data_IF_680508621868
#
_entry.id   IF_680508621868
#
_cell.length_a   1.000
_cell.length_b   1.000
_cell.length_c   1.000
_cell.angle_alpha   90.00
_cell.angle_beta   90.00
_cell.angle_gamma   90.00
#
_symmetry.space_group_name_H-M   'P 1'
#
loop_
_entity.id
_entity.type
_entity.pdbx_description
1 polymer ?
#
# COMPACT_ATOMS: atom_id res chain seq x y z
N UNK A 1 -19.20 -0.35 -13.74
CA UNK A 1 -19.20 -0.72 -12.09
C UNK A 1 -18.68 -0.02 -11.74
N UNK A 2 -17.58 0.61 -12.04
CA UNK A 2 -17.01 2.01 -11.46
C UNK A 2 -17.55 2.89 -11.19
N UNK A 3 -18.66 3.48 -11.93
CA UNK A 3 -19.42 4.62 -12.12
C UNK A 3 -20.11 5.00 -10.97
N UNK A 4 -20.87 3.69 -10.44
CA UNK A 4 -21.38 4.20 -9.08
C UNK A 4 -21.08 4.49 -7.80
N UNK A 5 -19.41 4.55 -8.05
CA UNK A 5 -18.71 4.85 -7.03
C UNK A 5 -18.94 6.65 -6.97
N UNK A 6 -19.44 7.04 -7.92
CA UNK A 6 -20.07 8.50 -8.01
C UNK A 6 -21.64 8.94 -7.55
N UNK A 7 -22.20 7.98 -7.69
CA UNK A 7 -23.72 7.61 -7.20
C UNK A 7 -24.19 7.77 -5.72
N UNK A 8 -24.43 8.93 -5.11
CA UNK A 8 -24.91 9.17 -3.78
C UNK A 8 -25.49 8.10 -3.21
N UNK A 9 -26.94 7.57 -3.67
CA UNK A 9 -27.24 6.40 -3.32
C UNK A 9 -26.86 5.07 -2.82
N UNK A 10 -26.06 4.71 -4.11
CA UNK A 10 -24.76 3.40 -3.95
C UNK A 10 -23.61 4.08 -3.25
N UNK A 11 -23.25 5.32 -2.54
CA UNK A 11 -21.57 5.20 -2.56
C UNK A 11 -21.14 4.76 -1.10
N UNK A 12 -22.20 4.52 -0.40
CA UNK A 12 -21.75 3.98 1.01
C UNK A 12 -22.04 2.36 0.98
N UNK A 13 -22.46 1.56 0.21
CA UNK A 13 -22.86 0.09 -0.35
C UNK A 13 -21.71 -0.30 -1.24
N UNK A 14 -21.03 0.81 -2.16
CA UNK A 14 -19.93 0.78 -2.64
C UNK A 14 -18.03 0.58 -2.12
N UNK A 15 -18.68 2.17 -1.14
CA UNK A 15 -17.39 2.10 -0.31
C UNK A 15 -17.63 0.48 0.56
N UNK A 16 -18.43 0.21 1.11
CA UNK A 16 -18.44 -1.06 2.20
C UNK A 16 -18.09 -2.69 1.26
N UNK A 17 -18.86 -2.50 0.16
CA UNK A 17 -18.73 -3.93 -0.20
C UNK A 17 -17.47 -3.90 -1.85
N UNK A 18 -17.05 -2.62 -2.05
CA UNK A 18 -15.96 -2.45 -3.11
C UNK A 18 -14.90 -1.52 -3.05
N UNK A 19 -14.84 -0.93 -2.23
CA UNK A 19 -14.03 0.15 -1.96
C UNK A 19 -12.34 0.10 -2.87
N UNK A 20 -11.90 -0.88 -3.11
CA UNK A 20 -10.74 -1.00 -3.82
C UNK A 20 -11.75 -0.31 -5.40
N UNK A 21 -12.39 -0.81 -5.82
CA UNK A 21 -13.19 -0.42 -7.08
C UNK A 21 -13.35 0.84 -7.30
N UNK A 22 -13.77 1.13 -6.32
CA UNK A 22 -14.48 2.78 -6.16
C UNK A 22 -12.67 3.67 -5.99
N UNK A 23 -11.29 3.02 -5.57
CA UNK A 23 -10.30 3.61 -5.66
C UNK A 23 -10.33 4.58 -3.88
N UNK A 24 -11.38 4.06 -3.68
CA UNK A 24 -12.14 4.57 -1.60
C UNK A 24 -10.65 3.80 -0.89
N UNK A 25 -10.57 2.67 -1.15
CA UNK A 25 -9.29 2.09 -0.33
C UNK A 25 -7.86 2.40 -2.12
N UNK A 26 -7.23 3.22 -1.27
CA UNK A 26 -5.65 3.09 -1.95
C UNK A 26 -5.00 1.72 -1.27
N UNK A 27 -5.72 0.82 -2.11
CA UNK A 27 -5.35 -0.73 -1.07
C UNK A 27 -5.14 -0.93 0.10
N UNK A 28 -5.82 -1.98 0.68
CA UNK A 28 -6.04 -2.63 1.20
C UNK A 28 -4.84 -2.41 2.52
N UNK A 29 -3.77 -2.15 2.58
CA UNK A 29 -2.60 -1.90 2.97
C UNK A 29 -2.36 -0.90 4.01
N UNK A 30 -2.88 -0.11 4.92
CA UNK A 30 -2.99 0.93 5.65
C UNK A 30 -1.64 2.09 6.27
N UNK A 31 -0.85 2.08 4.89
CA UNK A 31 1.22 2.41 5.06
C UNK A 31 2.09 1.20 4.73
N UNK A 32 1.30 -0.28 3.96
CA UNK A 32 2.06 -1.50 3.39
C UNK A 32 2.28 -1.29 2.21
N UNK A 33 2.92 -0.33 1.44
CA UNK A 33 3.34 -0.13 0.35
C UNK A 33 4.81 0.26 -0.06
N UNK A 34 5.41 -0.48 -0.52
CA UNK A 34 6.97 0.39 -0.71
C UNK A 34 7.27 1.22 -1.74
N UNK A 35 7.89 2.19 -1.13
CA UNK A 35 7.85 3.71 -1.21
C UNK A 35 8.94 3.85 -2.16
N UNK A 36 8.21 4.44 -3.06
CA UNK A 36 9.06 4.54 -4.02
C UNK A 36 9.89 5.62 -3.90
N UNK A 37 10.91 6.00 -4.99
CA UNK A 37 12.20 7.28 -5.22
C UNK A 37 11.41 7.82 -6.17
N UNK A 38 12.53 9.24 -6.48
CA UNK A 38 11.40 10.41 -7.02
C UNK A 38 11.66 10.28 -8.29
N UNK A 39 11.70 9.27 -8.59
CA UNK A 39 11.84 8.57 -10.44
C UNK A 39 10.60 7.67 -10.57
N UNK A 40 10.21 7.44 -9.18
CA UNK A 40 8.88 6.31 -9.22
C UNK A 40 9.51 4.83 -9.55
N UNK A 41 10.51 4.84 -8.71
CA UNK A 41 10.79 3.38 -9.24
C UNK A 41 11.01 2.36 -7.50
N UNK A 42 10.99 1.75 -7.34
CA UNK A 42 10.39 0.41 -6.45
C UNK A 42 12.42 0.22 -6.08
N UNK A 43 13.24 1.25 -5.48
CA UNK A 43 14.62 0.24 -4.91
C UNK A 43 14.27 -1.41 -3.35
N UNK A 44 13.59 -1.03 -2.88
CA UNK A 44 13.16 -2.07 -1.99
C UNK A 44 13.92 -3.71 -2.16
N UNK A 45 13.62 -3.95 -3.31
CA UNK A 45 14.22 -5.34 -4.18
C UNK A 45 15.45 -5.27 -3.50
N UNK A 46 16.06 -4.39 -4.13
CA UNK A 46 17.62 -4.55 -3.64
C UNK A 46 18.26 -3.99 -2.52
N UNK A 47 17.24 -3.76 -1.51
CA UNK A 47 17.33 -3.38 -0.14
C UNK A 47 17.04 -4.75 0.87
N UNK A 48 16.47 -5.92 0.38
CA UNK A 48 15.55 -7.17 1.25
C UNK A 48 16.98 -7.20 2.16
N UNK A 49 18.15 -7.35 1.95
CA UNK A 49 19.27 -7.23 2.60
C UNK A 49 19.22 -7.04 4.10
N UNK A 50 18.65 -5.42 3.84
CA UNK A 50 18.66 -4.43 5.20
C UNK A 50 17.20 -4.96 5.96
N UNK A 51 16.45 -5.67 5.72
CA UNK A 51 15.39 -6.12 6.86
C UNK A 51 16.00 -6.97 7.48
N UNK A 52 17.22 -7.33 8.03
CA UNK A 52 17.40 -8.54 8.61
C UNK A 52 18.43 -7.46 9.68
N UNK A 53 18.71 -5.99 9.03
CA UNK A 53 19.95 -5.47 9.86
C UNK A 53 18.73 -4.52 10.83
N UNK A 54 19.89 -5.19 11.98
CA UNK A 54 18.79 -4.55 13.32
C UNK A 54 18.95 -2.27 13.05
N UNK A 55 19.80 -1.74 12.39
CA UNK A 55 20.43 -0.57 12.22
C UNK A 55 19.37 0.07 11.28
N UNK A 56 18.90 -0.94 9.92
CA UNK A 56 18.34 -0.28 9.16
C UNK A 56 16.75 -0.78 9.23
N UNK A 57 16.43 -2.02 10.13
CA UNK A 57 14.90 -2.69 9.99
C UNK A 57 13.79 -1.11 10.10
N UNK A 58 14.47 -0.26 11.15
CA UNK A 58 13.34 0.53 11.37
C UNK A 58 13.37 1.52 10.13
N UNK A 59 14.09 1.57 8.98
CA UNK A 59 14.09 2.36 7.79
C UNK A 59 13.16 1.37 6.84
N UNK A 60 13.54 0.46 7.26
CA UNK A 60 12.67 -1.09 6.67
C UNK A 60 11.13 -1.02 6.89
N UNK A 61 11.08 -0.94 7.64
CA UNK A 61 9.26 -0.97 8.33
C UNK A 61 8.71 0.12 7.88
N UNK A 62 9.58 1.37 7.52
CA UNK A 62 8.78 2.89 6.62
C UNK A 62 8.88 2.79 5.83
N UNK A 63 9.71 2.32 4.99
CA UNK A 63 10.38 2.43 3.39
C UNK A 63 9.62 1.14 2.50
N UNK A 64 9.93 -0.12 3.16
CA UNK A 64 9.64 -1.25 2.51
C UNK A 64 9.58 -2.22 3.31
N UNK A 65 8.03 -1.82 3.67
CA UNK A 65 7.33 -2.88 4.75
C UNK A 65 6.66 -4.02 4.08
N UNK A 66 6.36 -3.82 2.88
CA UNK A 66 6.04 -4.92 1.73
C UNK A 66 6.54 -5.78 1.24
N UNK A 67 7.87 -5.11 0.96
CA UNK A 67 9.38 -6.54 0.28
C UNK A 67 10.00 -6.95 1.76
N UNK A 68 9.58 -6.38 2.66
CA UNK A 68 10.69 -7.66 4.12
C UNK A 68 9.05 -7.92 5.02
N UNK A 69 8.19 -8.06 4.62
CA UNK A 69 7.06 -9.29 5.19
C UNK A 69 6.50 -8.37 5.96
N UNK A 70 6.68 -7.59 6.81
CA UNK A 70 6.37 -6.65 7.79
C UNK A 70 5.02 -6.29 8.07
N UNK A 71 4.28 -6.23 7.26
CA UNK A 71 3.04 -6.16 7.14
C UNK A 71 2.20 -6.84 6.25
N UNK A 72 0.82 -7.54 6.15
CA UNK A 72 0.08 -8.97 5.75
C UNK A 72 -1.16 -8.12 5.87
#
# INVERSE_FOLDING_TARGET
MKSYCNNSAYKTLMADQCPLTCGLCTGSDGGCADVLNSRGVNECPGMYSYCFNSLYVSLMKTQCPKTCGYCS
#
